data_IF_351184761217
#
_entry.id   IF_351184761217
#
_cell.length_a   1.000
_cell.length_b   1.000
_cell.length_c   1.000
_cell.angle_alpha   90.00
_cell.angle_beta   90.00
_cell.angle_gamma   90.00
#
_symmetry.space_group_name_H-M   'P 1'
#
loop_
_entity.id
_entity.type
_entity.pdbx_description
1 polymer ?
#
# COMPACT_ATOMS: atom_id res chain seq x y z
N UNK A 1 -23.02 13.85 -6.30
CA UNK A 1 -21.70 13.38 -6.51
C UNK A 1 -20.73 14.21 -6.41
N UNK A 2 -20.27 14.15 -5.10
CA UNK A 2 -19.11 15.02 -4.43
C UNK A 2 -17.96 14.57 -5.36
N UNK A 3 -17.08 15.61 -6.33
CA UNK A 3 -16.32 15.13 -6.80
C UNK A 3 -14.70 14.93 -5.40
N UNK A 4 -13.95 13.91 -5.17
CA UNK A 4 -13.33 13.42 -4.37
C UNK A 4 -12.19 14.27 -4.68
N UNK A 5 -11.29 15.01 -4.55
CA UNK A 5 -10.26 15.71 -4.54
C UNK A 5 -9.18 14.56 -5.25
N UNK A 6 -8.70 15.12 -5.78
CA UNK A 6 -7.75 14.10 -6.87
C UNK A 6 -6.38 13.48 -5.53
N UNK A 7 -6.90 12.00 -5.54
CA UNK A 7 -5.40 11.19 -4.39
C UNK A 7 -4.11 12.13 -4.77
N UNK A 8 -3.50 12.42 -4.04
CA UNK A 8 -1.70 12.97 -4.78
C UNK A 8 -1.27 11.44 -4.54
N UNK A 9 0.03 11.27 -5.45
CA UNK A 9 0.91 10.55 -5.68
C UNK A 9 1.10 9.77 -4.59
N UNK A 10 2.10 10.87 -3.48
CA UNK A 10 2.47 10.83 -2.13
C UNK A 10 1.80 10.58 -1.25
N UNK A 11 0.56 10.90 -0.94
CA UNK A 11 -0.64 10.96 -0.01
C UNK A 11 -0.81 9.31 -0.17
N UNK A 12 -1.17 8.88 -1.53
CA UNK A 12 -0.89 7.48 -1.54
C UNK A 12 0.16 6.51 -0.56
N UNK A 13 0.99 6.88 -1.40
CA UNK A 13 2.43 6.14 -0.92
C UNK A 13 2.33 6.71 0.60
N UNK A 14 2.13 7.12 1.26
CA UNK A 14 2.21 7.16 2.40
C UNK A 14 1.37 6.39 3.05
N UNK A 15 0.13 6.16 3.01
CA UNK A 15 -1.23 5.51 3.46
C UNK A 15 -0.59 3.99 3.43
N UNK A 16 -0.40 3.60 2.31
CA UNK A 16 0.20 2.58 2.17
C UNK A 16 1.30 1.84 2.52
N UNK A 17 2.36 2.89 3.35
CA UNK A 17 3.30 2.43 4.04
C UNK A 17 2.70 2.46 5.71
N UNK A 18 1.50 3.48 6.11
CA UNK A 18 1.19 3.55 7.54
C UNK A 18 0.62 1.99 7.60
N UNK A 19 -0.47 1.79 6.36
CA UNK A 19 -1.19 0.10 6.22
C UNK A 19 -0.12 -0.75 6.84
N UNK A 20 0.70 -0.73 6.13
CA UNK A 20 1.56 -2.18 6.00
C UNK A 20 2.27 -2.21 6.95
N UNK A 21 2.73 -0.78 8.02
CA UNK A 21 3.23 -0.63 9.17
C UNK A 21 2.15 -1.24 10.55
N UNK A 22 0.68 -0.84 10.43
CA UNK A 22 -0.20 -1.28 11.64
C UNK A 22 -0.67 -2.46 11.09
N UNK A 23 -0.76 -3.41 9.97
CA UNK A 23 -0.67 -4.91 9.53
C UNK A 23 0.25 -5.35 10.30
N UNK A 24 1.28 -5.47 9.57
CA UNK A 24 2.50 -6.20 10.68
C UNK A 24 3.10 -6.13 11.80
N UNK A 25 3.11 -4.75 12.50
CA UNK A 25 3.23 -4.88 13.72
C UNK A 25 1.74 -5.38 14.99
N UNK A 26 0.84 -4.75 14.13
CA UNK A 26 -0.27 -5.25 14.95
C UNK A 26 -1.18 -6.16 14.43
N UNK A 27 -1.72 -7.54 15.11
CA UNK A 27 -2.37 -8.65 14.62
C UNK A 27 -4.04 -8.13 15.13
N UNK A 28 -4.55 -7.25 15.31
CA UNK A 28 -5.59 -6.82 16.11
C UNK A 28 -5.71 -5.93 15.07
N UNK A 29 -5.27 -5.38 14.37
CA UNK A 29 -5.08 -4.57 13.07
C UNK A 29 -6.05 -4.94 12.08
N UNK A 30 -7.25 -4.98 11.84
CA UNK A 30 -8.26 -5.36 10.52
C UNK A 30 -8.32 -4.44 9.12
N UNK A 31 -8.57 -4.83 7.61
CA UNK A 31 -8.76 -3.82 6.81
C UNK A 31 -9.73 -4.82 6.03
N UNK A 32 -10.65 -3.85 5.94
CA UNK A 32 -12.14 -4.49 5.08
C UNK A 32 -11.67 -4.76 3.45
N UNK A 33 -12.03 -5.79 2.36
CA UNK A 33 -11.96 -6.28 1.40
C UNK A 33 -12.64 -4.51 0.41
N UNK A 34 -13.36 -4.20 1.42
CA UNK A 34 -13.90 -2.73 0.11
C UNK A 34 -12.87 -1.72 0.74
N UNK A 35 -11.67 -1.63 1.60
CA UNK A 35 -10.57 -0.67 1.69
C UNK A 35 -9.60 -1.42 0.96
N UNK A 36 -9.43 -2.36 0.81
CA UNK A 36 -8.59 -3.25 -0.56
C UNK A 36 -8.48 -2.80 -1.67
N UNK A 37 -10.11 -2.99 -1.98
CA UNK A 37 -10.77 -2.62 -3.29
C UNK A 37 -10.39 -1.20 -3.86
N UNK A 38 -10.26 -0.19 -2.97
CA UNK A 38 -10.06 1.25 -2.72
C UNK A 38 -8.78 1.48 -3.23
N UNK A 39 -7.74 0.63 -2.33
CA UNK A 39 -5.98 0.61 -2.61
C UNK A 39 -5.55 0.26 -3.76
N UNK A 40 -6.11 -0.73 -4.42
CA UNK A 40 -6.08 -1.61 -5.51
C UNK A 40 -6.78 -0.16 -6.77
N UNK A 41 -7.86 0.26 -6.85
CA UNK A 41 -8.41 1.28 -7.84
C UNK A 41 -7.40 2.54 -7.74
N UNK A 42 -7.01 2.77 -6.47
CA UNK A 42 -6.23 4.34 -6.21
C UNK A 42 -4.79 3.77 -7.01
N UNK A 43 -3.97 2.96 -6.76
CA UNK A 43 -2.44 2.10 -7.28
C UNK A 43 -2.51 2.11 -8.60
N UNK A 44 -3.93 1.51 -9.41
CA UNK A 44 -4.07 1.35 -10.52
C UNK A 44 -4.38 2.63 -11.25
N UNK A 45 -5.07 3.40 -10.99
CA UNK A 45 -5.63 5.00 -11.90
C UNK A 45 -4.48 5.36 -11.38
N UNK A 46 -3.27 5.86 -11.10
CA UNK A 46 -2.00 6.53 -10.39
C UNK A 46 -0.87 5.78 -11.58
N UNK A 47 -0.84 4.22 -11.84
CA UNK A 47 -0.09 3.61 -12.71
C UNK A 47 -0.37 4.09 -13.86
N UNK A 48 -1.82 3.92 -13.96
CA UNK A 48 -2.19 4.48 -15.49
C UNK A 48 -2.08 6.06 -16.19
N UNK A 49 -1.50 6.48 -15.45
CA UNK A 49 -1.38 8.01 -15.51
C UNK A 49 -0.07 8.41 -15.93
N UNK A 50 0.14 8.12 -17.79
CA UNK A 50 0.71 8.04 -18.65
C UNK A 50 1.45 9.58 -18.90
N UNK A 51 0.88 10.89 -17.77
CA UNK A 51 1.53 11.86 -18.14
C UNK A 51 2.59 12.65 -17.13
N UNK A 52 3.18 11.06 -16.00
CA UNK A 52 4.15 11.45 -15.25
C UNK A 52 5.34 10.56 -15.41
N UNK A 53 6.55 11.37 -15.99
CA UNK A 53 7.73 10.50 -16.18
C UNK A 53 8.24 9.62 -15.05
N UNK A 54 8.10 10.50 -14.15
CA UNK A 54 8.40 9.95 -12.40
C UNK A 54 7.62 9.31 -11.56
N UNK A 55 7.31 8.00 -11.99
CA UNK A 55 6.20 7.26 -11.37
C UNK A 55 6.48 7.18 -9.38
N UNK A 56 6.12 7.85 -8.80
CA UNK A 56 5.98 7.57 -7.29
C UNK A 56 5.49 6.10 -6.91
N UNK A 57 4.42 5.71 -7.55
CA UNK A 57 3.44 4.61 -7.11
C UNK A 57 3.73 3.76 -8.64
N UNK A 58 4.61 2.90 -8.71
CA UNK A 58 5.15 2.02 -9.21
C UNK A 58 4.18 0.29 -9.00
N UNK A 59 5.38 -0.45 -9.37
CA UNK A 59 4.81 -2.04 -9.24
C UNK A 59 4.74 -2.20 -7.80
N UNK A 60 6.06 -1.71 -7.00
CA UNK A 60 5.82 -2.08 -5.39
C UNK A 60 4.93 -1.66 -4.99
N UNK A 61 3.88 -0.51 -5.07
CA UNK A 61 2.63 -0.26 -4.84
C UNK A 61 1.66 -1.38 -5.18
N UNK A 62 1.78 -1.92 -6.05
CA UNK A 62 0.82 -3.01 -6.38
C UNK A 62 1.33 -4.27 -5.96
N UNK A 63 2.59 -4.64 -5.35
CA UNK A 63 2.68 -5.73 -4.68
C UNK A 63 2.32 -5.70 -3.62
N UNK A 64 2.68 -4.11 -2.94
CA UNK A 64 2.37 -3.91 -1.35
C UNK A 64 0.99 -4.11 -1.07
N UNK A 65 0.13 -3.56 -1.96
CA UNK A 65 -1.48 -4.10 -1.77
C UNK A 65 -2.09 -5.24 -1.79
N UNK A 66 -1.22 -6.46 -3.02
CA UNK A 66 -1.49 -7.37 -2.73
C UNK A 66 -1.10 -8.23 -1.07
N UNK A 67 0.16 -8.11 -1.27
CA UNK A 67 0.36 -8.45 0.22
C UNK A 67 -0.43 -7.64 1.23
N UNK A 68 -0.50 -6.56 1.41
CA UNK A 68 -1.49 -6.21 2.51
C UNK A 68 -3.14 -7.47 2.10
N UNK A 69 -3.60 -7.16 1.05
CA UNK A 69 -5.04 -8.27 0.97
C UNK A 69 -4.44 -9.66 1.39
N UNK A 70 -3.71 -10.44 1.23
CA UNK A 70 -2.83 -11.92 1.64
C UNK A 70 -2.49 -11.94 2.80
N UNK A 71 -2.17 -11.04 3.74
CA UNK A 71 -1.93 -10.60 5.23
C UNK A 71 -3.76 -10.52 5.61
N UNK A 72 -4.31 -9.85 5.42
CA UNK A 72 -6.17 -9.74 6.06
C UNK A 72 -6.80 -11.18 5.80
N UNK A 73 -6.36 -11.81 4.20
CA UNK A 73 -6.78 -12.95 3.72
C UNK A 73 -6.65 -14.41 5.14
N UNK A 74 -5.00 -14.17 5.08
CA UNK A 74 -4.26 -15.21 6.14
C UNK A 74 -4.55 -15.43 7.32
N UNK A 75 -5.29 -14.22 8.25
CA UNK A 75 -5.96 -13.74 9.55
C UNK A 75 -7.16 -14.39 9.38
N UNK A 76 -7.67 -14.02 8.24
CA UNK A 76 -9.33 -14.17 8.22
C UNK A 76 -9.17 -16.09 8.39
N UNK A 77 -8.86 -16.31 7.79
CA UNK A 77 -8.54 -18.25 7.24
C UNK A 77 -8.05 -18.58 8.90
N UNK A 78 -7.25 -17.56 9.65
CA UNK A 78 -6.36 -18.04 10.74
C UNK A 78 -5.36 -19.26 10.12
N UNK A 79 -4.49 -18.62 8.87
CA UNK A 79 -3.58 -19.27 8.75
C UNK A 79 -2.32 -18.67 8.87
N UNK A 80 -1.49 -19.15 9.60
CA UNK A 80 -0.49 -18.82 10.17
C UNK A 80 1.12 -18.33 9.60
N UNK A 81 1.02 -19.72 8.79
CA UNK A 81 2.13 -20.25 7.58
C UNK A 81 2.22 -18.79 7.10
N UNK A 82 0.68 -18.62 5.57
CA UNK A 82 0.32 -17.52 5.04
C UNK A 82 0.74 -16.23 6.00
N UNK A 83 0.06 -15.96 6.87
CA UNK A 83 0.44 -14.59 7.85
C UNK A 83 2.18 -14.30 7.96
N UNK A 84 2.78 -15.10 8.50
CA UNK A 84 4.02 -14.71 8.44
C UNK A 84 4.51 -15.05 7.01
N UNK A 85 4.76 -15.36 5.85
CA UNK A 85 4.96 -15.05 5.28
C UNK A 85 4.64 -14.08 4.47
N UNK A 86 3.58 -13.53 4.58
CA UNK A 86 2.68 -11.95 4.02
C UNK A 86 3.12 -11.02 5.28
N UNK A 87 3.59 -11.29 5.75
CA UNK A 87 4.29 -9.89 7.29
C UNK A 87 5.80 -10.26 6.27
N UNK A 88 6.66 -10.75 6.02
CA UNK A 88 7.55 -10.81 5.91
C UNK A 88 7.71 -9.97 4.27
N UNK A 89 7.13 -10.26 3.15
CA UNK A 89 6.76 -9.13 2.24
C UNK A 89 6.24 -7.82 2.56
N UNK A 90 5.29 -7.95 3.14
CA UNK A 90 4.70 -6.42 3.76
C UNK A 90 5.73 -5.56 4.25
N UNK A 91 6.65 -5.89 5.08
CA UNK A 91 7.61 -5.34 5.86
C UNK A 91 8.62 -4.95 4.47
N UNK A 92 9.08 -5.78 3.78
CA UNK A 92 10.25 -5.34 2.46
C UNK A 92 9.83 -4.68 2.18
N UNK A 93 8.71 -4.75 1.59
CA UNK A 93 7.69 -3.55 0.32
C UNK A 93 7.47 -2.41 1.03
N UNK A 94 7.31 -2.64 2.54
CA UNK A 94 7.00 -0.65 3.07
C UNK A 94 8.23 0.09 3.50
N UNK A 95 9.42 -1.04 3.74
CA UNK A 95 10.69 -0.65 3.80
C UNK A 95 11.42 0.22 2.72
N UNK A 96 10.83 -0.71 1.34
CA UNK A 96 11.47 0.19 -0.10
C UNK A 96 10.62 1.20 -0.24
N UNK A 97 8.81 1.30 -0.31
CA UNK A 97 7.77 2.53 0.05
C UNK A 97 8.56 3.46 0.55
N UNK A 98 8.89 3.09 2.09
CA UNK A 98 9.43 4.51 2.84
C UNK A 98 10.47 5.13 2.33
N UNK A 99 11.58 4.49 1.63
CA UNK A 99 12.71 4.83 1.13
C UNK A 99 12.03 5.84 -0.24
N UNK A 100 11.51 5.58 -0.84
CA UNK A 100 10.52 6.49 -1.90
C UNK A 100 10.08 7.59 -1.43
N UNK A 101 9.35 7.42 -0.39
CA UNK A 101 8.65 8.50 -0.25
C UNK A 101 9.53 9.87 0.75
N UNK A 102 10.44 9.30 1.51
CA UNK A 102 11.32 10.35 2.23
C UNK A 102 12.50 11.10 0.81
N UNK A 103 13.16 10.22 -0.26
CA UNK A 103 13.00 10.97 -1.30
C UNK A 103 11.89 11.83 -2.23
N UNK A 104 11.01 11.24 -2.38
CA UNK A 104 9.66 12.44 -2.93
C UNK A 104 9.60 13.79 -1.87
N UNK A 105 9.83 13.68 -0.30
CA UNK A 105 9.44 14.69 0.44
C UNK A 105 10.69 15.67 0.46
N UNK A 106 11.69 14.85 0.23
CA UNK A 106 13.03 15.76 0.27
C UNK A 106 12.74 16.80 -0.95
N UNK A 107 12.62 15.86 -2.49
CA UNK A 107 12.30 16.79 -3.61
C UNK A 107 11.43 18.25 -3.89
N UNK A 108 10.90 17.90 -2.68
CA UNK A 108 9.41 19.05 -2.60
C UNK A 108 10.00 19.73 -1.47
N UNK A 109 10.38 19.60 -0.46
CA UNK A 109 11.36 20.77 0.17
C UNK A 109 11.80 21.51 -0.40
#
# INVERSE_FOLDING_TARGET
>A
MTAQDPVRPLDLAKRLVLIGEGLAENRRTQISDASIRVLREQVADMRMDIRNEQTLIGYEATCLVECIAELAFARTDQDANRESRAICYVNSLTGFMRGDVMRAEKALS
#
